data_IF_495071689142
#
_entry.id   IF_495071689142
#
_cell.length_a   1.000
_cell.length_b   1.000
_cell.length_c   1.000
_cell.angle_alpha   90.00
_cell.angle_beta   90.00
_cell.angle_gamma   90.00
#
_symmetry.space_group_name_H-M   'P 1'
#
loop_
_entity.id
_entity.type
_entity.pdbx_description
1 polymer ?
#
# COMPACT_ATOMS: atom_id res chain seq x y z
N UNK A 1 14.11 3.09 -15.69
CA UNK A 1 14.19 2.00 -14.69
C UNK A 1 14.66 2.65 -13.67
N UNK A 2 14.31 2.72 -12.19
CA UNK A 2 15.33 2.61 -10.94
C UNK A 2 15.72 1.66 -10.70
N UNK A 3 17.16 1.70 -10.13
CA UNK A 3 17.80 0.26 -9.39
C UNK A 3 17.01 -0.66 -8.92
N UNK A 4 16.48 -0.26 -7.94
CA UNK A 4 15.73 -0.84 -7.30
C UNK A 4 14.10 -1.89 -7.97
N UNK A 5 13.87 -1.58 -8.82
CA UNK A 5 12.93 -1.95 -9.78
C UNK A 5 13.72 -3.51 -10.31
N UNK A 6 15.07 -3.49 -11.06
CA UNK A 6 15.84 -4.40 -11.40
C UNK A 6 15.47 -5.57 -10.13
N UNK A 7 15.70 -5.28 -9.08
CA UNK A 7 15.81 -6.51 -7.71
C UNK A 7 14.82 -6.87 -7.16
N UNK A 8 13.86 -6.20 -7.85
CA UNK A 8 12.32 -6.31 -6.91
C UNK A 8 12.13 -8.07 -7.30
N UNK A 9 11.13 -8.53 -6.46
CA UNK A 9 10.28 -9.78 -7.05
C UNK A 9 9.81 -9.61 -8.20
N UNK A 10 9.67 -9.90 -9.24
CA UNK A 10 8.26 -9.79 -10.40
C UNK A 10 7.12 -10.82 -10.00
N UNK A 11 7.18 -11.80 -9.04
CA UNK A 11 6.33 -13.17 -8.53
C UNK A 11 6.05 -12.93 -7.07
N UNK A 12 4.84 -13.25 -7.11
CA UNK A 12 4.65 -13.57 -5.28
C UNK A 12 5.39 -14.65 -4.90
N UNK A 13 5.41 -15.86 -6.07
CA UNK A 13 6.13 -16.70 -5.75
C UNK A 13 7.72 -17.02 -4.57
N UNK A 14 8.44 -15.53 -5.68
CA UNK A 14 10.12 -15.25 -5.18
C UNK A 14 9.85 -14.20 -4.18
N UNK A 15 8.50 -14.20 -3.58
CA UNK A 15 8.63 -13.08 -2.06
C UNK A 15 8.93 -14.11 -0.84
N UNK A 16 9.74 -14.41 0.17
CA UNK A 16 10.28 -15.33 1.11
C UNK A 16 9.19 -14.63 2.49
N UNK A 17 8.97 -15.09 2.99
CA UNK A 17 8.27 -14.98 4.05
C UNK A 17 6.76 -14.35 4.22
N UNK A 18 6.50 -13.95 5.04
CA UNK A 18 4.71 -13.26 5.44
C UNK A 18 3.69 -14.03 4.57
N UNK A 19 3.57 -15.02 4.34
CA UNK A 19 2.65 -15.94 3.60
C UNK A 19 1.37 -15.59 3.72
N UNK A 20 1.27 -15.55 5.20
CA UNK A 20 -0.18 -15.87 5.39
C UNK A 20 -0.86 -13.65 5.26
N UNK A 21 0.10 -12.62 5.89
CA UNK A 21 0.12 -11.36 4.98
C UNK A 21 -0.10 -11.55 3.53
N UNK A 22 0.50 -11.91 2.87
CA UNK A 22 0.37 -11.81 1.64
C UNK A 22 -0.50 -12.59 0.61
N UNK A 23 -1.09 -13.64 1.32
CA UNK A 23 -2.30 -14.33 1.21
C UNK A 23 -3.65 -13.06 1.29
N UNK A 24 -3.64 -12.97 2.49
CA UNK A 24 -4.59 -11.82 2.64
C UNK A 24 -4.42 -10.42 1.89
N UNK A 25 -3.35 -10.08 1.33
CA UNK A 25 -3.53 -9.19 0.53
C UNK A 25 -3.73 -9.43 -0.57
N UNK A 26 -3.89 -10.77 -1.45
CA UNK A 26 -3.77 -11.10 -2.74
C UNK A 26 -5.90 -10.98 -2.51
N UNK A 27 -5.90 -11.81 -1.51
CA UNK A 27 -7.77 -11.87 -1.31
C UNK A 27 -8.34 -10.53 -1.24
N UNK A 28 -7.76 -9.67 -0.48
CA UNK A 28 -8.20 -8.19 -0.25
C UNK A 28 -8.45 -7.52 -1.75
N UNK A 29 -7.36 -7.30 -2.72
CA UNK A 29 -7.31 -7.32 -3.97
C UNK A 29 -8.53 -7.78 -4.66
N UNK A 30 -8.25 -9.14 -4.72
CA UNK A 30 -8.97 -9.54 -6.23
C UNK A 30 -10.65 -9.59 -6.11
N UNK A 31 -10.80 -9.37 -4.53
CA UNK A 31 -12.08 -9.47 -3.98
C UNK A 31 -13.01 -8.19 -3.41
N UNK A 32 -11.67 -7.06 -3.88
CA UNK A 32 -12.24 -6.08 -3.63
C UNK A 32 -13.54 -5.35 -3.18
N UNK A 33 -14.46 -5.59 -4.24
CA UNK A 33 -15.84 -5.05 -4.17
C UNK A 33 -16.92 -5.82 -3.14
N UNK A 34 -16.48 -6.80 -2.54
CA UNK A 34 -16.65 -7.48 -1.73
C UNK A 34 -16.26 -7.42 -0.11
N UNK A 35 -15.05 -6.70 0.02
CA UNK A 35 -14.89 -6.38 1.13
C UNK A 35 -15.35 -5.31 1.68
N UNK A 36 -15.85 -5.12 3.23
CA UNK A 36 -16.32 -3.55 3.70
C UNK A 36 -15.33 -2.59 3.55
N UNK A 37 -14.08 -3.06 4.07
CA UNK A 37 -13.16 -1.73 4.38
C UNK A 37 -12.25 -1.40 2.55
N UNK A 38 -12.10 -0.37 2.43
CA UNK A 38 -11.56 -0.40 1.15
C UNK A 38 -9.97 -0.23 1.21
N UNK A 39 -9.76 -0.25 1.94
CA UNK A 39 -8.34 -0.03 2.06
C UNK A 39 -7.77 -1.20 3.25
N UNK A 40 -6.35 -1.32 2.91
CA UNK A 40 -5.41 -1.73 3.92
C UNK A 40 -4.10 -1.09 3.80
N UNK A 41 -3.82 -1.35 5.26
CA UNK A 41 -2.31 -0.81 5.75
C UNK A 41 -1.43 -2.06 6.07
N UNK A 42 -0.43 -2.24 5.26
CA UNK A 42 0.59 -2.96 5.63
C UNK A 42 1.50 -2.12 6.23
N UNK A 43 1.92 -3.03 7.45
CA UNK A 43 2.73 -2.65 8.75
C UNK A 43 4.11 -3.55 8.85
N UNK A 44 4.86 -2.81 9.07
CA UNK A 44 6.54 -3.61 9.24
C UNK A 44 7.80 -2.73 8.99
N UNK A 45 8.86 -3.52 9.30
CA UNK A 45 9.97 -2.62 9.15
C UNK A 45 10.43 -2.94 7.16
N UNK A 46 11.15 -1.90 7.47
CA UNK A 46 11.89 -1.81 6.10
C UNK A 46 12.71 -3.08 5.65
N UNK A 47 12.28 -3.35 4.38
CA UNK A 47 12.74 -4.29 4.00
C UNK A 47 11.81 -5.64 3.90
N UNK A 48 10.96 -5.66 4.74
CA UNK A 48 9.95 -6.97 4.94
C UNK A 48 8.91 -7.37 3.81
N UNK A 49 9.63 -6.74 2.66
CA UNK A 49 8.54 -6.85 1.47
C UNK A 49 7.13 -6.57 1.07
N UNK A 50 6.75 -5.20 2.22
CA UNK A 50 5.38 -4.27 1.89
C UNK A 50 5.81 -4.24 0.49
N UNK A 51 6.06 -3.44 0.20
CA UNK A 51 5.81 -2.87 -1.29
C UNK A 51 6.08 -3.46 -2.55
N UNK A 52 7.17 -4.27 -2.36
CA UNK A 52 7.29 -5.60 -3.11
C UNK A 52 5.88 -6.39 -3.53
N UNK A 53 5.27 -6.91 -2.27
CA UNK A 53 4.65 -7.59 -2.56
C UNK A 53 3.27 -6.86 -3.85
N UNK A 54 2.99 -5.84 -3.40
CA UNK A 54 1.87 -5.24 -3.90
C UNK A 54 2.67 -5.15 -5.49
N UNK A 55 3.58 -4.74 -5.94
CA UNK A 55 4.21 -5.01 -7.19
C UNK A 55 3.98 -6.06 -8.17
N UNK A 56 4.64 -6.99 -7.30
CA UNK A 56 4.26 -8.41 -7.81
C UNK A 56 3.01 -8.60 -7.88
N UNK A 57 2.46 -8.48 -7.14
CA UNK A 57 0.93 -8.76 -7.37
C UNK A 57 0.41 -8.30 -8.73
N UNK A 58 0.69 -6.90 -8.87
CA UNK A 58 -0.13 -5.96 -10.34
C UNK A 58 0.95 -6.17 -11.15
N UNK A 59 2.41 -7.19 -11.21
CA UNK A 59 2.88 -7.72 -12.43
C UNK A 59 2.04 -8.86 -13.13
N UNK A 60 2.21 -10.06 -12.06
CA UNK A 60 1.54 -11.12 -11.96
C UNK A 60 0.12 -10.99 -12.58
N UNK A 61 -0.73 -10.16 -11.96
CA UNK A 61 -1.95 -10.04 -12.48
C UNK A 61 -2.42 -8.60 -13.19
N UNK A 62 -1.60 -8.09 -14.19
CA UNK A 62 -1.82 -7.14 -14.54
C UNK A 62 -2.54 -5.53 -14.50
N UNK A 63 -2.37 -5.22 -13.09
CA UNK A 63 -2.95 -4.53 -12.65
C UNK A 63 -1.98 -3.12 -13.17
N UNK A 64 -2.32 -2.18 -13.01
CA UNK A 64 -1.53 -0.92 -13.16
C UNK A 64 -1.62 -0.12 -11.51
N UNK A 65 -0.77 0.09 -11.28
CA UNK A 65 -0.14 0.22 -9.92
C UNK A 65 -0.06 2.37 -9.82
N UNK A 66 -0.75 2.79 -9.02
CA UNK A 66 -0.55 4.24 -8.72
C UNK A 66 -0.08 4.51 -7.21
N UNK A 67 1.62 5.31 -7.54
CA UNK A 67 2.10 5.31 -6.42
C UNK A 67 2.05 6.76 -5.99
N UNK A 68 1.74 6.96 -5.01
CA UNK A 68 2.27 7.80 -3.93
C UNK A 68 2.71 7.71 -2.60
N UNK A 69 4.27 8.63 -2.13
CA UNK A 69 5.34 9.05 -1.28
C UNK A 69 3.97 9.43 -0.03
N UNK A 70 3.34 9.72 1.25
CA UNK A 70 2.74 9.77 1.60
C UNK A 70 3.21 11.38 2.05
N UNK A 71 4.77 11.48 2.29
CA UNK A 71 5.42 12.27 2.46
C UNK A 71 5.29 13.75 2.06
N UNK A 72 5.26 13.34 0.55
CA UNK A 72 5.06 14.37 -0.53
C UNK A 72 3.93 15.35 -0.41
N UNK A 73 2.62 14.81 0.26
CA UNK A 73 1.15 15.49 1.05
C UNK A 73 2.12 16.77 2.16
N UNK A 74 1.69 17.34 1.78
CA UNK A 74 1.82 19.12 2.69
C UNK A 74 0.81 19.32 3.58
N UNK A 75 -0.53 18.91 2.74
CA UNK A 75 -1.77 19.41 3.30
C UNK A 75 -2.96 18.71 2.71
N UNK A 76 -4.18 19.33 3.51
CA UNK A 76 -5.54 18.55 3.42
C UNK A 76 -5.44 18.73 1.14
N UNK A 77 -5.41 19.68 0.67
CA UNK A 77 -5.96 19.76 -0.58
C UNK A 77 -4.60 19.49 -1.39
N UNK A 78 -3.51 19.22 -0.70
CA UNK A 78 -2.67 17.77 -1.94
C UNK A 78 -3.14 16.84 -2.12
N UNK A 79 -3.94 16.10 -0.43
CA UNK A 79 -4.04 14.66 -0.67
C UNK A 79 -5.55 14.99 -1.35
N UNK A 80 -6.54 15.61 -1.72
CA UNK A 80 -7.26 15.88 -2.41
C UNK A 80 -7.46 15.92 -3.90
N UNK A 81 -6.23 16.40 -4.32
CA UNK A 81 -6.21 16.81 -5.77
C UNK A 81 -5.44 15.85 -6.51
N UNK A 82 -4.90 14.90 -5.32
CA UNK A 82 -3.98 13.56 -5.87
C UNK A 82 -5.22 12.34 -5.82
N UNK A 83 -5.68 12.57 -4.94
CA UNK A 83 -7.15 11.33 -4.72
C UNK A 83 -7.97 11.70 -5.73
N UNK A 84 -8.36 12.49 -6.01
CA UNK A 84 -9.77 13.29 -6.81
C UNK A 84 -9.51 13.04 -8.54
N UNK A 85 -7.55 12.97 -8.56
CA UNK A 85 -6.97 12.70 -10.08
C UNK A 85 -7.28 11.34 -10.16
N UNK A 86 -6.51 10.33 -9.20
CA UNK A 86 -6.53 8.94 -9.64
C UNK A 86 -7.59 8.22 -9.32
N UNK A 87 -9.04 8.69 -8.30
CA UNK A 87 -10.59 7.98 -8.67
C UNK A 87 -10.87 8.47 -10.18
N UNK A 88 -10.97 9.84 -10.33
CA UNK A 88 -11.08 9.99 -11.92
C UNK A 88 -10.68 9.62 -13.25
N UNK A 89 -9.30 9.02 -12.59
CA UNK A 89 -8.63 9.01 -14.00
C UNK A 89 -8.83 7.22 -14.17
N UNK A 90 -9.10 7.09 -15.94
CA UNK A 90 -9.72 5.86 -16.04
C UNK A 90 -8.57 5.46 -16.60
N UNK A 91 -7.99 4.21 -16.88
CA UNK A 91 -7.65 3.61 -17.84
C UNK A 91 -7.39 3.50 -19.27
N UNK A 92 -6.73 4.24 -19.82
CA UNK A 92 -6.70 4.11 -21.40
C UNK A 92 -6.89 2.64 -21.90
N UNK A 93 -6.19 1.61 -21.04
CA UNK A 93 -5.74 0.04 -21.14
C UNK A 93 -6.94 -0.61 -20.79
N UNK A 94 -7.93 -0.23 -20.03
CA UNK A 94 -9.22 -0.74 -19.16
C UNK A 94 -8.16 -1.29 -17.94
N UNK A 95 -7.06 -1.39 -17.58
CA UNK A 95 -6.37 -2.01 -16.60
C UNK A 95 -7.10 -1.89 -15.23
N UNK A 96 -7.18 -2.47 -14.03
CA UNK A 96 -7.57 -2.72 -12.85
C UNK A 96 -6.16 -1.64 -12.04
N UNK A 97 -6.86 -1.17 -11.13
CA UNK A 97 -5.60 0.07 -10.50
C UNK A 97 -5.51 -0.17 -9.41
N UNK A 98 -4.81 -0.62 -8.51
CA UNK A 98 -3.85 -0.24 -7.30
C UNK A 98 -3.73 0.99 -6.93
N UNK A 99 -4.64 1.73 -5.61
CA UNK A 99 -3.65 3.43 -5.52
C UNK A 99 -2.51 2.92 -4.19
N UNK A 100 -1.29 2.85 -4.46
CA UNK A 100 -0.50 2.48 -3.42
C UNK A 100 0.17 3.85 -2.58
N UNK A 101 -0.57 3.73 -1.75
CA UNK A 101 0.45 5.16 -0.73
C UNK A 101 1.60 4.53 0.17
N UNK A 102 2.66 4.97 0.09
CA UNK A 102 3.95 4.64 0.98
C UNK A 102 4.25 5.40 1.96
N UNK A 103 4.74 5.15 3.18
CA UNK A 103 4.84 5.65 4.05
C UNK A 103 4.11 6.56 4.31
N UNK A 104 3.08 6.31 5.07
CA UNK A 104 2.09 6.72 5.81
C UNK A 104 2.14 7.53 7.21
N UNK A 105 3.20 7.06 7.90
CA UNK A 105 3.86 7.54 8.96
C UNK A 105 4.06 9.32 8.59
N UNK A 106 5.10 9.14 7.28
CA UNK A 106 5.42 10.65 6.60
C UNK A 106 4.01 11.69 7.07
N UNK A 107 2.78 11.06 7.07
CA UNK A 107 1.37 12.06 7.08
C UNK A 107 1.42 12.66 8.79
N UNK A 108 2.30 12.07 9.87
CA UNK A 108 2.56 12.20 10.86
C UNK A 108 2.83 13.87 11.10
N UNK A 109 3.99 14.77 10.12
CA UNK A 109 4.79 15.51 10.40
C UNK A 109 4.04 16.75 9.36
N UNK A 110 2.96 16.84 9.08
CA UNK A 110 1.63 17.33 8.89
C UNK A 110 1.46 18.50 9.84
N UNK A 111 1.22 19.94 9.12
CA UNK A 111 0.83 21.01 10.01
C UNK A 111 -0.50 20.85 10.21
N UNK A 112 -1.68 20.22 9.55
CA UNK A 112 -2.43 20.34 8.64
C UNK A 112 -3.20 19.00 9.51
N UNK A 113 -4.04 18.85 10.98
CA UNK A 113 -4.11 17.60 11.33
C UNK A 113 -5.75 16.87 10.42
N UNK A 114 -6.11 17.87 9.22
CA UNK A 114 -7.13 17.18 8.52
C UNK A 114 -6.80 16.37 7.50
N UNK A 115 -5.57 15.99 7.17
CA UNK A 115 -4.88 15.56 5.86
C UNK A 115 -5.67 14.04 6.44
N UNK A 116 -4.95 13.72 7.76
CA UNK A 116 -5.27 12.21 7.30
C UNK A 116 -7.10 11.30 7.71
N UNK A 117 -7.82 12.47 8.23
CA UNK A 117 -9.09 12.80 8.28
C UNK A 117 -9.42 12.34 7.09
N UNK A 118 -9.24 13.96 5.96
CA UNK A 118 -9.65 13.38 4.57
C UNK A 118 -9.16 13.06 3.41
N UNK A 119 -7.84 11.99 3.80
CA UNK A 119 -7.62 10.55 3.03
C UNK A 119 -8.72 9.65 3.37
N UNK A 120 -8.54 9.23 4.88
CA UNK A 120 -9.95 8.18 5.30
C UNK A 120 -11.37 8.38 4.52
N UNK A 121 -11.83 9.42 4.56
CA UNK A 121 -12.63 9.95 3.66
C UNK A 121 -13.15 9.89 2.31
N UNK A 122 -11.64 9.80 1.34
CA UNK A 122 -11.65 9.35 0.38
C UNK A 122 -11.60 7.95 -0.18
N UNK A 123 -10.60 7.29 0.59
CA UNK A 123 -10.31 6.08 0.43
C UNK A 123 -11.71 5.49 0.37
N UNK A 124 -12.89 5.62 1.96
CA UNK A 124 -14.26 4.65 1.58
C UNK A 124 -14.95 5.09 0.10
N UNK A 125 -14.17 6.07 -0.41
CA UNK A 125 -15.14 6.33 -1.51
C UNK A 125 -14.28 5.92 -2.70
N UNK A 126 -13.55 5.07 -2.75
CA UNK A 126 -12.89 4.25 -3.86
C UNK A 126 -13.36 3.58 -4.02
N UNK A 127 -13.02 3.62 -5.95
CA UNK A 127 -13.32 2.35 -6.43
C UNK A 127 -12.42 1.27 -6.89
N UNK A 128 -11.43 1.72 -6.62
CA UNK A 128 -10.01 1.23 -6.26
C UNK A 128 -9.03 0.52 -5.02
N UNK A 129 -8.50 -0.92 -4.68
CA UNK A 129 -7.71 -1.30 -3.87
C UNK A 129 -7.60 0.03 -3.59
N UNK A 130 -7.07 0.35 -2.11
CA UNK A 130 -6.02 1.32 -1.91
C UNK A 130 -5.31 0.85 -0.81
N UNK A 131 -3.88 0.63 -1.26
CA UNK A 131 -2.79 0.06 0.06
C UNK A 131 -1.72 0.80 0.51
N UNK A 132 -1.51 1.18 1.63
CA UNK A 132 -0.78 1.46 2.06
C UNK A 132 0.02 0.79 3.25
N UNK A 133 1.47 1.77 3.06
CA UNK A 133 2.44 0.85 4.53
C UNK A 133 3.14 2.15 5.43
N UNK A 134 3.34 1.25 6.07
CA UNK A 134 3.84 2.37 7.28
C UNK A 134 5.10 1.47 7.84
N UNK A 135 6.31 1.80 8.33
CA UNK A 135 7.38 1.17 8.85
C UNK A 135 7.11 0.80 10.69
N UNK A 136 6.29 1.64 11.07
CA UNK A 136 6.50 1.43 12.49
C UNK A 136 5.20 1.50 13.23
N UNK A 137 5.16 1.58 14.36
CA UNK A 137 3.62 0.89 15.23
C UNK A 137 3.30 2.02 15.89
N UNK A 138 4.05 3.40 15.63
CA UNK A 138 3.76 4.79 16.48
C UNK A 138 2.85 4.67 15.61
N UNK A 139 1.41 4.25 15.59
CA UNK A 139 0.49 4.79 14.44
C UNK A 139 -0.82 5.43 15.16
N UNK A 140 -0.89 5.98 16.33
CA UNK A 140 -1.70 6.63 17.20
C UNK A 140 -2.36 8.00 16.78
N UNK A 141 -1.17 8.98 15.38
CA UNK A 141 -1.26 9.91 14.88
C UNK A 141 -2.51 9.89 13.59
N UNK A 142 -2.25 8.46 13.31
CA UNK A 142 -3.16 7.77 12.42
C UNK A 142 -4.18 7.02 12.84
N UNK A 143 -4.81 6.91 13.64
CA UNK A 143 -5.80 6.03 14.23
C UNK A 143 -7.17 5.82 13.43
N UNK A 144 -7.26 6.80 12.79
CA UNK A 144 -8.93 7.14 11.86
C UNK A 144 -8.45 6.28 10.71
N UNK A 145 -7.24 6.28 10.34
CA UNK A 145 -7.23 5.53 8.75
C UNK A 145 -6.79 4.34 8.99
N UNK A 146 -6.33 3.87 10.14
CA UNK A 146 -5.86 2.26 10.80
C UNK A 146 -7.41 2.09 11.16
N UNK A 147 -8.13 2.30 11.49
CA UNK A 147 -10.00 2.12 12.12
C UNK A 147 -10.47 1.53 10.89
N UNK A 148 -9.91 2.50 9.46
CA UNK A 148 -10.72 2.35 8.39
C UNK A 148 -10.48 1.28 7.59
N UNK A 149 -9.19 0.86 8.15
CA UNK A 149 -8.46 0.01 7.06
C UNK A 149 -7.80 -1.52 7.84
N UNK A 150 -8.07 -2.28 7.14
CA UNK A 150 -7.74 -3.70 7.39
C UNK A 150 -6.31 -3.67 7.64
N UNK A 151 -5.82 -4.26 8.55
CA UNK A 151 -4.01 -4.32 9.10
C UNK A 151 -3.80 -5.62 8.85
N UNK A 152 -2.62 -5.44 7.94
CA UNK A 152 -1.73 -6.59 7.68
C UNK A 152 -0.54 -6.03 8.23
N UNK A 153 0.69 -7.43 9.01
CA UNK A 153 1.60 -7.09 9.56
C UNK A 153 2.56 -7.99 8.64
N UNK A 154 4.09 -7.21 8.55
CA UNK A 154 4.88 -7.73 7.93
C UNK A 154 6.09 -8.12 8.81
N UNK A 155 6.79 -9.24 9.02
CA UNK A 155 7.45 -9.30 9.73
C UNK A 155 8.99 -9.13 9.32
N UNK A 156 9.91 -8.88 9.83
CA UNK A 156 11.56 -8.63 9.66
C UNK A 156 12.01 -10.26 8.67
N UNK A 157 12.46 -10.22 7.63
CA UNK A 157 12.70 -11.48 7.58
C UNK A 157 14.22 -12.35 8.16
N UNK A 158 13.62 -13.62 8.85
CA UNK A 158 15.35 -13.96 9.56
C UNK A 158 15.84 -14.51 8.91
N UNK A 159 16.98 -14.66 9.24
CA UNK A 159 18.63 -14.65 8.87
C UNK A 159 18.68 -16.43 7.71
N UNK A 160 17.53 -17.33 7.97
CA UNK A 160 17.28 -18.56 6.92
C UNK A 160 16.56 -18.08 5.88
N UNK A 161 15.87 -17.08 6.10
CA UNK A 161 14.77 -16.48 4.88
C UNK A 161 15.78 -15.75 3.64
N UNK A 162 16.54 -14.70 4.65
CA UNK A 162 17.32 -14.02 3.55
C UNK A 162 18.62 -15.10 3.31
N UNK A 163 18.85 -16.36 3.93
CA UNK A 163 19.98 -17.41 3.28
C UNK A 163 19.53 -17.84 1.94
N UNK A 164 17.81 -18.45 1.97
CA UNK A 164 17.28 -18.74 0.75
C UNK A 164 16.97 -18.03 -0.11
N UNK A 165 16.97 -16.53 0.11
CA UNK A 165 16.66 -16.20 -1.04
C UNK A 165 17.97 -15.54 -1.71
N UNK A 166 19.24 -16.10 -1.26
CA UNK A 166 20.53 -15.71 -1.88
C UNK A 166 20.81 -17.15 -2.22
N UNK A 167 20.33 -18.08 -1.52
CA UNK A 167 21.23 -19.10 -2.30
C UNK A 167 19.74 -19.57 -3.70
#
# INVERSE_FOLDING_TARGET
>A
MIWADKHSPKLLKDIKGNFMSIELLVDFIKNFERHPKKSVVLVGPTGSGKTSSVYAFAEENNYEVLELNASDFRNKASIEGFMNSAMNQMSLFMKPKIILIDEIDGLSGMKDRGGAQALAKLMEKSSFPVIMTANDTELSKLSTLIKKSKVLEFDALTSSEVGERLG
#
